data_IF_582035710966
#
_entry.id   IF_582035710966
#
_cell.length_a   1.000
_cell.length_b   1.000
_cell.length_c   1.000
_cell.angle_alpha   90.00
_cell.angle_beta   90.00
_cell.angle_gamma   90.00
#
_symmetry.space_group_name_H-M   'P 1'
#
loop_
_entity.id
_entity.type
_entity.pdbx_description
1 polymer ?
#
# COMPACT_ATOMS: atom_id res chain seq x y z
N UNK A 1 -64.37 28.76 -22.62
CA UNK A 1 -63.37 28.31 -22.45
C UNK A 1 -62.56 27.17 -23.06
N UNK A 2 -61.26 27.26 -23.32
CA UNK A 2 -60.61 28.26 -23.65
C UNK A 2 -59.10 27.55 -23.99
N UNK A 3 -58.61 28.21 -24.88
CA UNK A 3 -57.24 27.83 -25.87
C UNK A 3 -57.12 26.58 -26.42
N UNK A 4 -56.62 26.39 -27.39
CA UNK A 4 -55.82 25.68 -28.47
C UNK A 4 -54.18 26.11 -27.47
N UNK A 5 -52.98 25.38 -27.91
CA UNK A 5 -51.74 25.96 -28.61
C UNK A 5 -51.34 24.67 -28.92
N UNK A 6 -50.68 23.80 -30.02
CA UNK A 6 -49.27 24.15 -30.60
C UNK A 6 -48.28 23.15 -29.47
N UNK A 7 -47.12 22.48 -30.04
CA UNK A 7 -46.05 22.46 -29.53
C UNK A 7 -45.06 21.04 -29.99
N UNK A 8 -44.72 21.22 -31.14
CA UNK A 8 -43.73 20.46 -31.48
C UNK A 8 -42.32 20.76 -30.66
N UNK A 9 -41.76 19.63 -29.58
CA UNK A 9 -39.92 19.61 -29.20
C UNK A 9 -39.28 18.95 -30.06
N UNK A 10 -38.00 20.05 -30.08
CA UNK A 10 -37.18 19.15 -30.76
C UNK A 10 -36.39 18.44 -30.11
N UNK A 11 -35.77 17.37 -30.56
CA UNK A 11 -34.11 16.81 -29.97
C UNK A 11 -33.07 18.45 -29.82
N UNK A 12 -32.28 17.96 -28.22
CA UNK A 12 -31.04 17.72 -28.88
C UNK A 12 -30.11 17.18 -28.19
N UNK A 13 -29.39 15.45 -29.00
CA UNK A 13 -28.26 15.22 -28.60
C UNK A 13 -27.23 15.95 -28.15
N UNK A 14 -26.40 16.05 -26.57
CA UNK A 14 -25.46 16.25 -26.34
C UNK A 14 -24.70 15.31 -25.39
N UNK A 15 -23.86 14.38 -25.20
CA UNK A 15 -22.62 14.00 -24.37
C UNK A 15 -23.06 13.41 -23.25
N UNK A 16 -22.39 12.73 -22.68
CA UNK A 16 -21.74 12.90 -21.80
C UNK A 16 -21.04 10.99 -21.43
N UNK A 17 -20.79 10.28 -22.40
CA UNK A 17 -20.26 8.91 -21.80
C UNK A 17 -18.80 9.28 -22.07
N UNK A 18 -18.16 10.51 -21.17
CA UNK A 18 -16.52 10.29 -21.34
C UNK A 18 -16.42 10.71 -20.13
N UNK A 19 -16.66 9.13 -19.23
CA UNK A 19 -16.10 8.72 -18.12
C UNK A 19 -15.82 7.54 -17.70
N UNK A 20 -15.21 6.95 -18.75
CA UNK A 20 -14.43 5.55 -18.97
C UNK A 20 -13.73 4.93 -19.32
N UNK A 21 -12.71 6.38 -19.35
CA UNK A 21 -11.30 7.15 -19.69
C UNK A 21 -10.29 6.93 -18.16
N UNK A 22 -10.87 7.10 -17.51
CA UNK A 22 -9.90 7.72 -15.92
C UNK A 22 -10.16 6.49 -14.81
N UNK A 23 -10.28 5.26 -15.45
CA UNK A 23 -10.26 3.90 -14.17
C UNK A 23 -8.89 3.15 -15.23
N UNK A 24 -7.85 3.00 -14.32
CA UNK A 24 -6.93 2.24 -14.61
C UNK A 24 -6.29 2.11 -15.84
N UNK A 25 -5.19 2.81 -16.04
CA UNK A 25 -3.82 2.93 -16.55
C UNK A 25 -3.23 2.17 -15.85
N UNK A 26 -3.03 0.91 -15.38
CA UNK A 26 -2.41 0.34 -15.26
C UNK A 26 -0.78 0.48 -14.70
N UNK A 27 -0.62 1.38 -14.22
CA UNK A 27 0.70 2.09 -14.16
C UNK A 27 1.80 0.90 -14.18
N UNK A 28 2.28 0.84 -15.09
CA UNK A 28 3.22 -0.29 -14.76
C UNK A 28 4.40 0.25 -14.65
N UNK A 29 4.98 0.13 -13.55
CA UNK A 29 6.44 1.03 -13.66
C UNK A 29 7.70 1.02 -14.28
N UNK A 30 7.89 2.27 -14.71
CA UNK A 30 9.17 2.55 -15.46
C UNK A 30 10.60 2.36 -15.10
N UNK A 31 10.85 1.73 -15.98
CA UNK A 31 12.67 1.44 -15.61
C UNK A 31 13.19 2.39 -14.46
N UNK A 32 12.90 4.22 -14.93
CA UNK A 32 13.31 4.76 -13.79
C UNK A 32 12.50 4.81 -12.78
N UNK A 33 11.98 4.42 -12.39
CA UNK A 33 10.92 4.04 -10.88
C UNK A 33 11.43 2.91 -10.44
N UNK A 34 11.40 1.90 -11.62
CA UNK A 34 12.05 0.45 -10.63
C UNK A 34 13.57 1.00 -10.36
N UNK A 35 14.79 1.66 -10.78
CA UNK A 35 15.67 2.18 -10.42
C UNK A 35 15.39 2.63 -9.20
N UNK A 36 14.51 3.87 -8.93
CA UNK A 36 14.48 4.74 -8.04
C UNK A 36 14.32 3.93 -6.59
N UNK A 37 13.33 2.96 -6.71
CA UNK A 37 12.74 2.10 -5.99
C UNK A 37 14.33 0.93 -5.25
N UNK A 38 14.51 0.28 -6.57
CA UNK A 38 15.87 -0.06 -6.13
C UNK A 38 16.98 0.28 -5.25
N UNK A 39 17.51 1.24 -5.71
CA UNK A 39 18.03 2.24 -4.83
C UNK A 39 17.78 3.05 -3.88
N UNK A 40 16.78 3.81 -3.48
CA UNK A 40 16.25 3.80 -2.24
C UNK A 40 15.96 2.99 -1.25
N UNK A 41 15.88 1.30 -1.61
CA UNK A 41 15.79 0.27 -0.63
C UNK A 41 17.17 0.01 -0.15
N UNK A 42 17.82 -0.35 -1.23
CA UNK A 42 19.01 0.14 -0.45
C UNK A 42 19.91 0.83 1.20
N UNK A 43 19.55 1.77 1.16
CA UNK A 43 19.38 2.64 1.84
C UNK A 43 18.00 2.26 3.07
N UNK A 44 16.89 1.93 2.79
CA UNK A 44 16.24 1.31 4.25
C UNK A 44 16.55 -0.21 4.46
N UNK A 45 17.55 -0.74 3.36
CA UNK A 45 17.89 -2.22 4.54
C UNK A 45 19.25 -1.77 5.69
N UNK A 46 19.82 -0.54 5.61
CA UNK A 46 20.58 -0.68 6.59
C UNK A 46 19.66 -0.49 7.76
N UNK A 47 18.80 0.44 8.43
CA UNK A 47 18.03 0.13 9.07
C UNK A 47 16.52 -0.54 9.02
N UNK A 48 16.66 -1.86 8.55
CA UNK A 48 15.70 -2.33 8.06
C UNK A 48 14.26 -2.83 9.16
N UNK A 49 15.23 -3.61 10.66
CA UNK A 49 14.72 -4.26 11.32
C UNK A 49 13.71 -2.83 12.27
N UNK A 50 14.76 -1.52 12.34
CA UNK A 50 13.63 -0.35 12.68
C UNK A 50 12.65 -0.58 12.24
N UNK A 51 12.66 -0.04 10.67
CA UNK A 51 11.53 0.45 9.46
C UNK A 51 10.29 -0.75 9.97
N UNK A 52 10.82 -2.30 10.28
CA UNK A 52 9.95 -3.14 10.38
C UNK A 52 9.03 -3.09 11.70
N UNK A 53 9.49 -2.81 12.40
CA UNK A 53 8.92 -2.44 13.69
C UNK A 53 8.06 -0.98 13.99
N UNK A 54 8.62 0.07 13.44
CA UNK A 54 8.29 1.21 12.95
C UNK A 54 6.81 1.47 12.19
N UNK A 55 6.69 0.79 11.48
CA UNK A 55 5.71 0.77 10.20
C UNK A 55 4.30 -0.08 11.59
N UNK A 56 4.56 -1.07 12.17
CA UNK A 56 3.33 -2.07 13.12
C UNK A 56 3.23 -1.27 13.99
N UNK A 57 4.48 -0.29 14.44
CA UNK A 57 3.61 0.60 15.87
C UNK A 57 2.93 1.55 15.43
N UNK A 58 3.09 2.11 14.48
CA UNK A 58 2.31 3.32 13.57
C UNK A 58 1.31 2.80 13.31
N UNK A 59 1.07 1.38 12.53
CA UNK A 59 -0.14 0.66 11.83
C UNK A 59 -1.49 0.91 12.94
N UNK A 60 -0.48 0.13 14.33
CA UNK A 60 -1.70 0.20 15.79
C UNK A 60 -2.14 1.31 16.55
N UNK A 61 -1.19 2.20 15.68
CA UNK A 61 -1.82 3.19 16.63
C UNK A 61 -2.64 3.95 15.63
N UNK A 62 -2.22 4.38 14.70
CA UNK A 62 -3.65 4.55 13.49
C UNK A 62 -4.64 3.57 13.21
N UNK A 63 -4.37 2.56 13.39
CA UNK A 63 -5.60 1.52 12.79
C UNK A 63 -5.79 0.23 13.70
N UNK A 64 -6.43 0.58 15.34
CA UNK A 64 -5.94 -0.14 15.91
C UNK A 64 -6.62 -1.37 15.88
N UNK A 65 -7.70 -1.39 14.95
CA UNK A 65 -8.48 -3.07 14.31
C UNK A 65 -7.80 -4.06 13.79
N UNK A 66 -6.41 -3.46 13.07
CA UNK A 66 -5.34 -4.10 12.98
C UNK A 66 -4.89 -5.28 13.70
N UNK A 67 -4.86 -4.45 14.81
CA UNK A 67 -4.15 -6.03 16.09
C UNK A 67 -5.52 -7.08 16.19
N UNK A 68 -6.50 -7.19 15.86
CA UNK A 68 -6.78 -8.47 15.83
C UNK A 68 -7.27 -9.52 15.05
N UNK A 69 -6.06 -9.38 14.09
CA UNK A 69 -5.96 -10.56 13.68
C UNK A 69 -4.50 -10.96 13.56
N UNK A 70 -3.55 -10.43 14.62
CA UNK A 70 -2.49 -10.55 15.48
C UNK A 70 -2.40 -10.71 16.96
N UNK A 71 -3.20 -12.31 16.97
CA UNK A 71 -2.81 -12.77 17.83
C UNK A 71 -2.46 -12.70 19.75
N UNK A 72 -0.65 -12.25 19.03
CA UNK A 72 0.30 -12.36 20.28
C UNK A 72 0.28 -10.85 20.69
N UNK A 73 -0.30 -9.83 19.97
CA UNK A 73 -0.37 -8.38 20.22
C UNK A 73 -1.94 -7.23 20.52
N UNK A 74 -2.99 -8.63 20.22
CA UNK A 74 -4.12 -7.90 20.25
C UNK A 74 -4.63 -7.68 22.00
N UNK A 75 -4.06 -8.05 22.78
CA UNK A 75 -4.39 -7.70 23.77
C UNK A 75 -3.49 -6.38 24.85
N UNK A 76 -2.29 -6.11 23.85
CA UNK A 76 -1.33 -5.15 24.45
C UNK A 76 -2.10 -3.55 24.02
N UNK A 77 -2.12 -3.10 24.95
CA UNK A 77 -2.25 -1.72 24.96
C UNK A 77 -1.16 -0.95 25.02
N UNK A 78 -0.67 -0.97 25.58
CA UNK A 78 1.26 -0.47 25.66
C UNK A 78 1.73 -0.55 24.23
N UNK A 79 1.61 0.29 23.63
CA UNK A 79 2.63 0.12 22.00
C UNK A 79 3.96 0.47 22.44
N UNK A 80 4.53 0.93 23.60
CA UNK A 80 5.79 1.10 23.34
C UNK A 80 6.24 -0.12 23.94
N UNK A 81 6.24 -0.47 24.55
CA UNK A 81 6.28 -2.41 25.02
C UNK A 81 6.27 -2.70 23.76
N UNK A 82 5.51 -3.06 22.53
CA UNK A 82 5.60 -3.55 21.63
C UNK A 82 6.81 -2.92 20.30
N UNK A 83 7.20 -1.82 20.56
CA UNK A 83 8.72 -1.63 19.85
C UNK A 83 9.52 -2.56 20.70
N UNK A 84 10.11 -3.18 21.59
CA UNK A 84 10.74 -3.71 22.37
C UNK A 84 10.11 -5.66 22.33
N UNK A 85 9.09 -5.55 21.61
CA UNK A 85 8.70 -6.89 21.24
C UNK A 85 9.89 -7.67 20.48
N UNK A 86 10.13 -8.89 20.56
CA UNK A 86 10.74 -9.77 20.10
C UNK A 86 9.88 -10.23 18.96
N UNK A 87 9.13 -10.95 19.11
CA UNK A 87 8.27 -10.69 18.20
C UNK A 87 7.58 -10.29 17.32
N UNK A 88 6.89 -8.57 17.70
CA UNK A 88 6.90 -7.87 16.71
C UNK A 88 7.73 -7.32 15.74
N UNK A 89 9.14 -7.50 16.48
CA UNK A 89 10.58 -7.42 15.69
C UNK A 89 10.77 -8.37 14.58
N UNK A 90 10.22 -9.54 14.63
CA UNK A 90 10.05 -10.98 14.03
C UNK A 90 9.41 -10.82 12.92
N UNK A 91 7.95 -10.27 13.07
CA UNK A 91 6.72 -10.36 12.07
C UNK A 91 7.51 -8.89 11.53
N UNK A 92 8.04 -8.06 11.84
CA UNK A 92 8.49 -7.28 10.83
C UNK A 92 9.41 -7.40 10.25
N UNK A 93 10.44 -7.94 10.66
CA UNK A 93 11.69 -8.51 9.32
C UNK A 93 10.71 -9.45 8.55
N UNK A 94 9.89 -10.19 8.58
CA UNK A 94 9.14 -11.38 7.86
C UNK A 94 8.54 -10.77 6.12
N UNK A 95 7.68 -8.99 7.16
CA UNK A 95 7.30 -8.06 5.94
C UNK A 95 8.41 -7.35 4.98
N UNK A 96 9.51 -7.22 5.72
CA UNK A 96 10.57 -6.14 5.30
C UNK A 96 11.50 -7.47 3.90
N UNK A 97 11.69 -8.71 4.46
CA UNK A 97 11.84 -9.81 3.65
C UNK A 97 11.09 -9.55 2.76
N UNK A 98 9.71 -9.84 2.81
CA UNK A 98 8.95 -9.87 1.45
C UNK A 98 8.49 -9.00 0.29
N UNK A 99 9.11 -7.57 1.18
CA UNK A 99 9.23 -5.99 0.43
C UNK A 99 10.36 -6.34 -0.58
N UNK A 100 11.98 -6.84 0.35
CA UNK A 100 13.10 -6.67 -0.11
C UNK A 100 12.96 -8.20 -1.58
N UNK A 101 12.25 -9.11 -1.82
CA UNK A 101 11.90 -9.88 -2.30
C UNK A 101 11.25 -9.76 -3.60
N UNK A 102 9.81 -8.67 -3.17
CA UNK A 102 9.29 -7.88 -4.02
C UNK A 102 9.78 -6.59 -5.13
N UNK A 103 10.77 -5.69 -4.36
CA UNK A 103 12.20 -5.42 -5.13
C UNK A 103 12.82 -5.43 -5.77
N UNK A 104 12.94 -7.02 -5.97
CA UNK A 104 14.31 -7.54 -5.98
C UNK A 104 13.71 -8.50 -7.92
N UNK A 105 12.04 -8.20 -7.61
CA UNK A 105 11.33 -8.74 -8.68
C UNK A 105 10.51 -7.95 -9.75
N UNK A 106 10.54 -6.43 -9.36
CA UNK A 106 9.90 -5.56 -10.07
C UNK A 106 10.08 -5.52 -11.86
N UNK A 107 11.37 -6.30 -11.92
CA UNK A 107 11.30 -6.34 -13.41
C UNK A 107 10.93 -7.82 -14.23
N UNK A 108 10.12 -8.62 -13.26
CA UNK A 108 10.17 -9.77 -13.50
C UNK A 108 8.61 -10.25 -12.88
N UNK A 109 7.31 -9.83 -13.22
CA UNK A 109 6.14 -9.40 -12.87
C UNK A 109 5.47 -10.94 -12.93
N UNK A 110 5.36 -11.73 -13.64
CA UNK A 110 5.12 -13.04 -13.79
C UNK A 110 5.73 -13.67 -12.23
N UNK A 111 6.78 -13.11 -11.87
CA UNK A 111 7.28 -13.85 -10.28
C UNK A 111 6.67 -13.27 -9.57
N UNK A 112 6.53 -12.11 -9.45
CA UNK A 112 6.26 -11.08 -8.43
C UNK A 112 4.92 -11.55 -7.99
N UNK A 113 3.81 -11.58 -9.14
CA UNK A 113 2.69 -12.27 -8.83
C UNK A 113 2.38 -13.37 -8.56
N UNK A 114 2.91 -14.01 -8.74
CA UNK A 114 3.37 -15.59 -8.48
C UNK A 114 3.22 -15.67 -6.31
N UNK A 115 4.35 -14.30 -6.32
CA UNK A 115 4.85 -14.34 -4.65
C UNK A 115 3.43 -13.62 -3.99
N UNK A 116 3.11 -12.65 -4.78
CA UNK A 116 2.12 -11.80 -4.42
C UNK A 116 0.66 -13.07 -3.85
N UNK A 117 0.13 -13.79 -4.72
CA UNK A 117 -0.74 -14.73 -4.30
C UNK A 117 0.02 -15.45 -2.81
N UNK A 118 0.80 -16.59 -3.16
CA UNK A 118 1.43 -17.00 -1.87
C UNK A 118 0.84 -16.40 -0.99
N UNK A 119 1.26 -15.05 -0.85
CA UNK A 119 1.39 -13.89 0.30
C UNK A 119 -0.28 -13.75 0.33
N UNK A 120 -1.17 -13.77 -0.08
CA UNK A 120 -2.39 -13.49 -0.19
C UNK A 120 -3.36 -14.64 0.30
N UNK A 121 -2.91 -15.80 -0.07
CA UNK A 121 -3.09 -17.00 0.38
C UNK A 121 -3.10 -17.33 1.61
N UNK A 122 -2.13 -17.11 2.51
CA UNK A 122 -1.53 -16.78 3.66
C UNK A 122 -1.99 -15.93 4.82
N UNK A 123 -2.24 -15.00 4.12
CA UNK A 123 -3.43 -13.88 5.13
C UNK A 123 -4.67 -14.48 5.12
N UNK A 124 -5.34 -14.64 3.93
CA UNK A 124 -6.74 -15.35 3.98
C UNK A 124 -7.05 -16.23 5.04
N UNK A 125 -5.91 -17.10 5.76
CA UNK A 125 -5.56 -17.92 6.60
C UNK A 125 -5.93 -17.27 7.96
N UNK A 126 -4.89 -15.95 8.12
CA UNK A 126 -5.08 -15.34 9.39
C UNK A 126 -6.14 -14.36 9.63
N UNK A 127 -7.46 -14.48 8.54
CA UNK A 127 -8.54 -13.79 8.88
C UNK A 127 -8.25 -12.21 8.27
N UNK A 128 -7.22 -11.96 7.39
CA UNK A 128 -6.70 -10.30 7.42
C UNK A 128 -7.89 -10.11 6.07
N UNK A 129 -8.18 -8.39 6.38
CA UNK A 129 -8.95 -7.84 5.69
C UNK A 129 -8.29 -7.44 5.01
N UNK A 130 -8.58 -7.59 3.18
CA UNK A 130 -8.01 -7.12 2.30
C UNK A 130 -7.34 -5.55 2.23
N UNK A 131 -8.53 -4.28 3.22
CA UNK A 131 -7.98 -3.05 3.49
C UNK A 131 -6.64 -3.12 4.18
N UNK A 132 -6.59 -3.99 4.85
CA UNK A 132 -5.38 -3.68 5.83
C UNK A 132 -3.69 -3.88 4.83
N UNK A 133 -4.06 -4.32 3.58
CA UNK A 133 -2.58 -4.09 3.21
C UNK A 133 -2.31 -2.16 2.60
N UNK A 134 -3.43 -2.07 2.34
CA UNK A 134 -3.37 -0.70 2.09
C UNK A 134 -3.09 0.21 3.77
N UNK A 135 -3.22 -0.11 4.39
CA UNK A 135 -2.78 0.69 5.65
C UNK A 135 -1.57 0.48 5.61
N UNK A 136 -0.88 -1.16 5.70
CA UNK A 136 0.52 -1.39 6.02
C UNK A 136 1.78 -0.81 4.68
N UNK A 137 0.99 -0.44 3.32
CA UNK A 137 1.33 0.49 2.84
C UNK A 137 1.79 1.48 2.92
N UNK A 138 0.68 2.29 3.32
CA UNK A 138 0.78 4.17 3.70
C UNK A 138 1.59 4.06 5.07
N UNK A 139 1.58 3.19 5.55
CA UNK A 139 2.53 3.02 7.05
C UNK A 139 4.26 2.38 6.55
N UNK A 140 4.27 2.08 6.09
CA UNK A 140 5.77 1.55 5.50
C UNK A 140 6.49 3.17 4.57
N UNK A 141 5.29 3.65 3.72
CA UNK A 141 5.73 5.30 3.47
C UNK A 141 6.22 6.18 4.26
N UNK A 142 4.71 6.27 5.51
CA UNK A 142 5.33 7.28 6.54
C UNK A 142 6.84 6.78 7.12
N UNK A 143 6.82 5.54 7.30
CA UNK A 143 8.22 5.15 8.11
C UNK A 143 9.65 5.46 6.94
N UNK A 144 9.35 5.28 6.01
CA UNK A 144 10.94 4.90 5.04
C UNK A 144 11.56 7.10 4.62
N UNK A 145 10.03 7.66 4.43
CA UNK A 145 9.80 9.13 4.24
C UNK A 145 11.23 9.55 5.07
N UNK A 146 11.69 9.73 6.51
CA UNK A 146 12.66 10.34 7.72
C UNK A 146 13.31 9.76 7.17
N UNK A 147 13.46 7.97 7.31
CA UNK A 147 15.23 7.37 6.87
C UNK A 147 15.95 7.92 5.09
N UNK A 148 15.53 8.21 4.37
CA UNK A 148 15.70 8.73 3.08
C UNK A 148 16.03 9.84 3.30
N UNK A 149 16.05 10.44 3.82
CA UNK A 149 15.74 12.51 4.03
C UNK A 149 15.69 13.28 2.97
N UNK A 150 17.35 13.70 2.50
CA UNK A 150 17.06 14.22 1.57
C UNK A 150 16.77 14.00 0.13
N UNK A 151 17.20 12.16 0.19
CA UNK A 151 16.84 11.20 -1.15
C UNK A 151 15.54 11.26 -1.16
N UNK A 152 14.54 11.26 -0.31
CA UNK A 152 13.23 11.38 -0.41
C UNK A 152 12.22 12.36 -1.23
N UNK A 153 12.07 12.18 -2.45
CA UNK A 153 11.62 13.30 -3.25
C UNK A 153 10.26 12.98 -4.22
N UNK A 154 9.16 14.07 -4.27
CA UNK A 154 8.23 13.73 -5.18
C UNK A 154 7.91 12.56 -5.21
N UNK A 155 9.05 12.19 -7.16
CA UNK A 155 8.46 11.27 -7.65
C UNK A 155 9.19 10.16 -7.02
N UNK A 156 10.06 10.06 -5.95
CA UNK A 156 10.30 8.74 -5.52
C UNK A 156 9.48 8.29 -4.41
N UNK A 157 8.17 9.37 -4.02
CA UNK A 157 6.91 8.99 -3.35
C UNK A 157 6.13 8.79 -4.49
N UNK A 158 5.86 8.78 -5.42
CA UNK A 158 5.01 8.50 -6.66
C UNK A 158 5.52 7.30 -6.73
N UNK A 159 6.69 6.53 -7.29
CA UNK A 159 7.37 5.74 -7.31
C UNK A 159 6.81 4.06 -6.42
N UNK A 160 6.41 4.73 -4.65
CA UNK A 160 6.93 3.66 -4.37
C UNK A 160 4.99 3.42 -3.79
N UNK A 161 3.81 4.57 -4.04
CA UNK A 161 2.67 4.66 -3.88
C UNK A 161 1.80 3.46 -5.14
#
# INVERSE_FOLDING_TARGET
>A
MGCAISGLGLAPKKATEAASEEEEEEAQLSSEHITMIKESWKVIQEDIAKVGIIVFVRLFETHPECKDVFFLFRDVEDLERLRTSKELRAHGLRVMSFIEKSVARLDQLDRLDSLAVELGRSHYRYCAPPKYYRYVGAEFICAVRPILKDKWTPELEKAWK
#
